data_IF_937813529043
#
_entry.id   IF_937813529043
#
_cell.length_a   1.000
_cell.length_b   1.000
_cell.length_c   1.000
_cell.angle_alpha   90.00
_cell.angle_beta   90.00
_cell.angle_gamma   90.00
#
_symmetry.space_group_name_H-M   'P 1'
#
loop_
_entity.id
_entity.type
_entity.pdbx_description
1 polymer ?
#
# COMPACT_ATOMS: atom_id res chain seq x y z
N UNK A 1 -4.75 -17.06 36.48
CA UNK A 1 -4.78 -17.48 34.83
C UNK A 1 -4.85 -17.05 33.84
N UNK A 2 -3.95 -16.67 33.06
CA UNK A 2 -3.73 -16.09 31.90
C UNK A 2 -4.61 -17.04 30.83
N UNK A 3 -5.63 -16.33 30.14
CA UNK A 3 -6.71 -16.83 29.09
C UNK A 3 -5.96 -16.93 28.06
N UNK A 4 -5.59 -18.20 28.02
CA UNK A 4 -5.17 -18.38 26.39
C UNK A 4 -5.94 -17.58 25.29
N UNK A 5 -5.94 -16.26 25.11
CA UNK A 5 -6.58 -16.23 24.00
C UNK A 5 -6.13 -17.05 22.49
N UNK A 6 -6.47 -17.74 22.42
CA UNK A 6 -5.82 -18.01 20.29
C UNK A 6 -5.84 -17.43 20.04
N UNK A 7 -4.32 -16.52 18.88
CA UNK A 7 -4.09 -15.98 18.36
C UNK A 7 -5.27 -16.47 16.87
N UNK A 8 -5.93 -15.39 16.46
CA UNK A 8 -7.29 -15.42 15.30
C UNK A 8 -6.34 -15.55 14.43
N UNK A 9 -6.01 -16.56 13.38
CA UNK A 9 -5.16 -16.67 12.03
C UNK A 9 -5.85 -15.75 11.17
N UNK A 10 -4.75 -15.14 10.94
CA UNK A 10 -4.92 -14.25 9.92
C UNK A 10 -4.61 -14.75 8.81
N UNK A 11 -5.32 -15.14 6.82
CA UNK A 11 -5.20 -15.58 6.01
C UNK A 11 -5.32 -14.48 5.21
N UNK A 12 -3.77 -14.77 4.70
CA UNK A 12 -3.66 -13.77 3.46
C UNK A 12 -3.10 -14.36 1.92
N UNK A 13 -4.07 -13.67 0.99
CA UNK A 13 -3.52 -14.58 -0.37
C UNK A 13 -3.02 -14.05 -0.97
N UNK A 14 -1.71 -14.61 -1.48
CA UNK A 14 -0.57 -14.13 -2.39
C UNK A 14 -0.40 -14.51 -3.40
N UNK A 15 -0.77 -13.22 -4.61
CA UNK A 15 -0.29 -13.49 -5.98
C UNK A 15 1.16 -13.91 -6.09
N UNK A 16 1.32 -15.28 -6.36
CA UNK A 16 3.08 -15.96 -6.42
C UNK A 16 3.59 -15.52 -8.11
N UNK A 17 2.56 -14.72 -8.74
CA UNK A 17 3.09 -15.39 -10.22
C UNK A 17 3.20 -13.72 -10.27
N UNK A 18 2.77 -12.64 -9.95
CA UNK A 18 2.87 -11.35 -10.23
C UNK A 18 4.04 -10.47 -9.62
N UNK A 19 4.84 -9.50 -10.24
CA UNK A 19 5.48 -8.90 -10.24
C UNK A 19 7.31 -9.64 -11.30
N UNK A 20 8.03 -8.38 -11.24
CA UNK A 20 9.41 -9.33 -12.15
C UNK A 20 10.10 -9.88 -11.62
N UNK A 21 9.51 -10.61 -10.31
CA UNK A 21 10.87 -11.64 -9.87
C UNK A 21 9.97 -12.61 -9.24
N UNK A 22 9.00 -12.79 -10.06
CA UNK A 22 7.76 -13.81 -9.39
C UNK A 22 8.15 -15.45 -10.19
N UNK A 23 8.46 -16.30 -9.55
CA UNK A 23 7.66 -16.53 -8.49
C UNK A 23 8.46 -16.86 -7.47
N UNK A 24 9.48 -16.34 -7.16
CA UNK A 24 11.16 -16.41 -6.30
C UNK A 24 10.83 -15.38 -4.84
N UNK A 25 10.66 -14.08 -5.40
CA UNK A 25 10.17 -13.39 -4.01
C UNK A 25 8.79 -13.23 -3.81
N UNK A 26 7.86 -13.55 -4.54
CA UNK A 26 6.53 -13.58 -3.46
C UNK A 26 6.66 -15.20 -3.03
N UNK A 27 7.05 -16.15 -3.42
CA UNK A 27 7.11 -17.30 -2.52
C UNK A 27 8.21 -17.04 -1.23
N UNK A 28 9.31 -16.50 -1.45
CA UNK A 28 9.90 -16.52 -0.07
C UNK A 28 9.91 -15.34 0.63
N UNK A 29 9.16 -14.56 0.08
CA UNK A 29 8.40 -13.09 1.26
C UNK A 29 7.37 -14.35 2.20
N UNK A 30 6.45 -14.98 1.54
CA UNK A 30 5.49 -15.67 2.36
C UNK A 30 6.17 -16.76 3.33
N UNK A 31 7.88 -17.39 2.89
CA UNK A 31 8.27 -18.01 3.99
C UNK A 31 8.60 -17.44 4.99
N UNK A 32 9.34 -15.78 4.36
CA UNK A 32 10.14 -15.38 5.89
C UNK A 32 8.73 -14.94 6.24
N UNK A 33 7.81 -14.73 6.50
CA UNK A 33 6.34 -14.24 7.15
C UNK A 33 6.31 -15.58 7.69
N UNK A 34 6.04 -16.21 7.64
CA UNK A 34 5.12 -17.37 8.20
C UNK A 34 6.84 -18.12 9.13
N UNK A 35 7.77 -18.02 9.08
CA UNK A 35 8.59 -18.23 9.57
C UNK A 35 9.29 -17.53 10.64
N UNK A 36 8.74 -15.43 10.54
CA UNK A 36 8.46 -15.10 11.90
C UNK A 36 7.49 -15.17 12.94
N UNK A 37 6.18 -15.53 11.91
CA UNK A 37 4.70 -15.58 13.26
C UNK A 37 4.36 -16.99 12.82
N UNK A 38 3.25 -16.73 14.12
CA UNK A 38 2.39 -17.92 14.20
C UNK A 38 1.17 -17.98 13.85
N UNK A 39 0.69 -16.82 13.59
CA UNK A 39 -0.52 -16.39 13.13
C UNK A 39 -1.15 -15.95 12.25
N UNK A 40 -0.08 -16.17 11.26
CA UNK A 40 -0.45 -16.25 9.79
C UNK A 40 -0.30 -17.56 8.87
N UNK A 41 -1.36 -17.45 8.41
CA UNK A 41 -1.56 -18.37 7.20
C UNK A 41 -1.88 -18.09 5.66
N UNK A 42 -0.09 -18.12 4.69
CA UNK A 42 -0.44 -17.62 3.29
C UNK A 42 -0.67 -18.90 2.41
N UNK A 43 -2.15 -18.25 1.44
CA UNK A 43 -2.16 -18.54 0.54
C UNK A 43 -2.15 -18.28 -0.50
N UNK A 44 -1.08 -19.29 -1.08
CA UNK A 44 -0.41 -18.76 -2.36
C UNK A 44 -0.82 -19.32 -3.63
N UNK A 45 -0.66 -18.53 -4.40
CA UNK A 45 -1.96 -18.62 -5.59
C UNK A 45 -1.16 -18.34 -6.65
N UNK A 46 -0.98 -19.71 -7.60
CA UNK A 46 -0.11 -19.52 -8.39
C UNK A 46 -0.11 -21.15 -9.43
N UNK A 47 0.43 -21.28 -10.62
CA UNK A 47 0.54 -22.44 -11.59
C UNK A 47 1.31 -23.50 -10.43
N UNK A 48 0.39 -24.27 -9.82
CA UNK A 48 0.86 -24.94 -8.77
C UNK A 48 2.36 -25.66 -8.75
N UNK A 49 2.79 -26.72 -10.12
CA UNK A 49 3.99 -26.94 -9.72
C UNK A 49 5.39 -26.19 -9.91
N UNK A 50 5.36 -24.80 -10.29
CA UNK A 50 5.89 -23.89 -10.70
C UNK A 50 6.44 -23.18 -8.75
N UNK A 51 4.96 -22.94 -8.48
CA UNK A 51 4.99 -22.65 -7.06
C UNK A 51 5.42 -23.61 -6.07
N UNK A 52 5.08 -24.61 -5.68
CA UNK A 52 5.90 -26.11 -5.55
C UNK A 52 7.03 -25.95 -5.53
N UNK A 53 7.66 -26.38 -6.65
CA UNK A 53 9.48 -26.22 -6.90
C UNK A 53 9.96 -25.08 -6.71
N UNK A 54 8.94 -24.03 -6.37
CA UNK A 54 10.16 -22.88 -5.69
C UNK A 54 10.21 -23.13 -4.05
N UNK A 55 8.89 -23.52 -3.18
CA UNK A 55 8.91 -24.03 -1.99
C UNK A 55 9.55 -25.09 -1.35
N UNK A 56 10.09 -25.89 -2.26
CA UNK A 56 11.15 -26.73 -2.14
C UNK A 56 12.64 -26.55 -1.72
N UNK A 57 12.73 -25.14 -1.98
CA UNK A 57 13.77 -24.73 -1.57
C UNK A 57 14.27 -23.75 0.07
N UNK A 58 12.91 -23.94 0.72
CA UNK A 58 12.84 -23.62 2.05
C UNK A 58 12.39 -24.38 2.57
N UNK A 59 12.79 -24.06 4.17
CA UNK A 59 11.87 -24.35 5.20
C UNK A 59 11.03 -23.65 5.72
N UNK A 60 9.51 -24.07 6.20
CA UNK A 60 8.64 -23.99 6.78
C UNK A 60 7.77 -24.32 7.37
N UNK A 61 6.51 -23.72 8.64
CA UNK A 61 5.23 -24.60 8.86
C UNK A 61 4.61 -24.65 7.87
N UNK A 62 4.44 -26.42 7.53
CA UNK A 62 3.47 -27.04 6.55
C UNK A 62 2.08 -26.40 6.15
N UNK A 63 2.05 -26.33 7.81
CA UNK A 63 0.36 -25.63 7.73
C UNK A 63 0.33 -24.40 7.73
N UNK A 64 1.21 -23.63 7.60
CA UNK A 64 1.09 -22.53 7.45
C UNK A 64 1.33 -21.71 6.11
N UNK A 65 1.63 -22.29 5.29
CA UNK A 65 1.51 -22.08 3.50
C UNK A 65 0.81 -23.15 3.08
N UNK A 66 -0.72 -22.86 2.41
CA UNK A 66 -1.47 -23.77 1.44
C UNK A 66 -0.90 -23.11 -0.10
N UNK A 67 -0.92 -23.92 -0.78
CA UNK A 67 -0.87 -23.46 -2.60
C UNK A 67 -2.21 -23.70 -3.07
N UNK A 68 -3.02 -22.47 -3.82
CA UNK A 68 -4.19 -22.56 -4.95
C UNK A 68 -3.39 -22.46 -6.24
N UNK A 69 -4.42 -23.75 -6.59
CA UNK A 69 -3.70 -23.56 -7.96
C UNK A 69 -4.56 -22.24 -8.86
N UNK A 70 -3.76 -21.50 -10.07
CA UNK A 70 -4.38 -20.92 -10.94
C UNK A 70 -2.93 -21.08 -12.22
N UNK A 71 -4.21 -21.33 -13.30
CA UNK A 71 -3.55 -21.44 -13.96
C UNK A 71 -3.24 -20.02 -15.41
N UNK A 72 -3.82 -19.43 -14.80
CA UNK A 72 -3.53 -17.97 -15.87
C UNK A 72 -2.81 -16.60 -15.20
N UNK A 73 -1.96 -16.07 -15.68
CA UNK A 73 -1.55 -15.07 -15.50
C UNK A 73 -1.35 -13.76 -16.53
N UNK A 74 -1.94 -12.54 -15.22
CA UNK A 74 -2.43 -11.25 -15.80
C UNK A 74 -1.12 -10.89 -16.04
N UNK A 75 -0.64 -10.15 -17.59
CA UNK A 75 0.39 -9.46 -17.32
C UNK A 75 0.30 -7.89 -17.36
N UNK A 76 1.61 -6.82 -17.38
CA UNK A 76 1.46 -5.61 -16.83
C UNK A 76 0.69 -4.65 -17.76
N UNK A 77 1.28 -5.50 -18.97
CA UNK A 77 0.41 -4.75 -20.49
C UNK A 77 -0.73 -5.08 -21.01
N UNK A 78 -1.41 -5.85 -20.36
CA UNK A 78 -3.05 -6.58 -20.48
C UNK A 78 -3.93 -4.82 -19.93
N UNK A 79 -4.80 -5.03 -21.17
CA UNK A 79 -6.09 -3.96 -20.78
C UNK A 79 -7.11 -4.44 -19.85
N UNK A 80 -6.24 -3.92 -18.28
CA UNK A 80 -7.12 -4.61 -17.10
C UNK A 80 -8.35 -4.83 -16.70
N UNK A 81 -9.16 -4.09 -17.42
CA UNK A 81 -10.50 -4.56 -17.53
C UNK A 81 -10.90 -6.00 -18.32
N UNK A 82 -10.27 -5.89 -19.45
CA UNK A 82 -10.61 -7.05 -20.15
C UNK A 82 -9.87 -8.79 -19.33
N UNK A 83 -8.50 -8.43 -19.05
CA UNK A 83 -7.61 -9.42 -18.16
C UNK A 83 -8.81 -9.50 -17.05
N UNK A 84 -9.21 -8.79 -16.39
CA UNK A 84 -10.15 -9.22 -15.47
C UNK A 84 -11.44 -10.09 -15.93
N UNK A 85 -11.98 -9.66 -16.32
CA UNK A 85 -13.12 -10.23 -17.25
C UNK A 85 -12.68 -11.59 -18.23
N UNK A 86 -11.99 -12.02 -18.49
CA UNK A 86 -11.63 -13.02 -19.37
C UNK A 86 -10.63 -14.14 -18.60
N UNK A 87 -9.59 -13.22 -17.88
CA UNK A 87 -8.70 -14.45 -16.84
C UNK A 87 -9.30 -14.54 -15.77
N UNK A 88 -10.45 -15.83 -15.51
CA UNK A 88 -11.10 -16.01 -14.25
C UNK A 88 -10.36 -16.74 -13.77
N UNK A 89 -9.10 -17.88 -14.15
CA UNK A 89 -8.21 -18.60 -13.46
C UNK A 89 -7.18 -17.96 -13.45
N UNK A 90 -6.49 -16.47 -13.26
CA UNK A 90 -5.53 -16.15 -12.85
C UNK A 90 -5.41 -15.90 -11.32
N UNK A 91 -4.46 -15.33 -11.30
CA UNK A 91 -3.95 -15.47 -9.64
C UNK A 91 -4.15 -14.23 -8.71
N UNK A 92 -4.70 -13.11 -9.79
CA UNK A 92 -5.27 -11.87 -8.99
C UNK A 92 -6.66 -11.84 -9.03
N UNK A 93 -7.05 -12.96 -10.09
CA UNK A 93 -8.42 -12.76 -9.69
C UNK A 93 -9.39 -14.04 -8.84
N UNK A 94 -8.82 -15.13 -8.89
CA UNK A 94 -8.58 -16.61 -7.56
C UNK A 94 -8.51 -15.57 -6.23
N UNK A 95 -7.67 -14.52 -6.19
CA UNK A 95 -7.14 -14.53 -4.94
C UNK A 95 -8.34 -13.35 -4.13
N UNK A 96 -8.56 -12.33 -5.05
CA UNK A 96 -9.60 -11.57 -4.73
C UNK A 96 -11.15 -12.05 -4.86
N UNK A 97 -11.37 -13.36 -5.39
CA UNK A 97 -12.35 -14.24 -5.43
C UNK A 97 -12.46 -14.50 -3.86
N UNK A 98 -11.28 -14.94 -3.26
CA UNK A 98 -11.06 -15.78 -1.98
C UNK A 98 -11.45 -14.54 -1.26
N UNK A 99 -11.01 -12.80 -1.35
CA UNK A 99 -11.00 -11.94 -0.31
C UNK A 99 -12.52 -12.08 -0.09
N UNK A 100 -13.75 -11.64 -1.27
CA UNK A 100 -14.76 -11.51 -1.28
C UNK A 100 -15.53 -12.52 -0.65
N UNK A 101 -15.13 -13.87 -0.47
CA UNK A 101 -16.04 -14.91 -0.03
C UNK A 101 -15.58 -15.60 1.39
N UNK A 102 -14.33 -14.30 1.82
CA UNK A 102 -13.64 -14.38 3.44
C UNK A 102 -13.26 -15.65 3.64
N UNK A 103 -12.87 -16.39 2.89
CA UNK A 103 -11.86 -17.54 2.59
C UNK A 103 -10.28 -16.90 2.62
N UNK A 104 -9.69 -15.52 2.60
CA UNK A 104 -8.74 -14.66 3.01
C UNK A 104 -9.62 -13.52 3.22
N UNK A 105 -8.31 -12.67 4.40
CA UNK A 105 -8.96 -11.90 4.95
C UNK A 105 -7.93 -10.29 4.12
N UNK A 106 -7.21 -10.71 3.09
CA UNK A 106 -6.35 -10.03 2.49
C UNK A 106 -6.00 -10.88 1.45
N UNK A 107 -5.70 -9.65 0.20
CA UNK A 107 -4.87 -9.94 -1.14
C UNK A 107 -3.62 -9.16 -1.13
N UNK A 108 -2.57 -9.55 -1.31
CA UNK A 108 -1.22 -8.95 -1.56
C UNK A 108 -0.73 -9.77 -3.36
N UNK A 109 -0.23 -8.38 -3.78
CA UNK A 109 0.23 -8.75 -5.00
C UNK A 109 1.31 -7.77 -5.64
N UNK A 110 1.80 -8.71 -6.56
CA UNK A 110 2.92 -7.10 -7.14
C UNK A 110 2.94 -7.31 -8.83
N UNK A 111 1.59 -7.80 -9.01
CA UNK A 111 1.50 -8.10 -10.55
C UNK A 111 0.64 -6.92 -10.97
N UNK A 112 -0.05 -6.67 -12.17
CA UNK A 112 -0.38 -5.41 -12.74
C UNK A 112 -1.19 -4.87 -11.99
N UNK A 113 -1.09 -2.85 -11.48
CA UNK A 113 -1.22 -2.39 -10.77
C UNK A 113 -3.40 -2.58 -11.33
N UNK A 114 -3.33 -1.82 -12.90
CA UNK A 114 -4.16 -1.79 -13.24
C UNK A 114 -5.39 -2.72 -13.37
N UNK A 115 -5.08 -4.41 -13.17
CA UNK A 115 -5.91 -5.27 -13.00
C UNK A 115 -6.05 -5.50 -11.54
N UNK A 116 -5.26 -5.24 -10.90
CA UNK A 116 -5.70 -4.85 -9.09
C UNK A 116 -6.85 -4.04 -8.68
N UNK A 117 -6.47 -2.47 -9.27
CA UNK A 117 -7.01 -1.46 -9.00
C UNK A 117 -8.79 -2.45 -9.90
N UNK A 118 -8.57 -2.61 -10.94
CA UNK A 118 -10.19 -2.55 -11.50
C UNK A 118 -10.86 -3.85 -10.59
N UNK A 119 -9.81 -5.49 -10.09
CA UNK A 119 -10.42 -6.09 -9.44
C UNK A 119 -11.02 -6.26 -7.90
N UNK A 120 -10.15 -5.27 -7.34
CA UNK A 120 -10.97 -4.54 -6.17
C UNK A 120 -11.92 -3.88 -6.03
N UNK A 121 -11.82 -2.88 -7.08
CA UNK A 121 -13.79 -2.21 -7.34
C UNK A 121 -14.82 -3.20 -7.85
N UNK A 122 -14.45 -4.36 -8.55
CA UNK A 122 -15.73 -5.32 -9.24
C UNK A 122 -15.48 -6.58 -8.47
N UNK A 123 -14.22 -6.76 -8.26
CA UNK A 123 -14.76 -8.27 -7.31
C UNK A 123 -14.84 -8.37 -5.97
N UNK A 124 -13.84 -7.62 -5.07
CA UNK A 124 -13.37 -7.24 -3.58
C UNK A 124 -15.38 -6.22 -3.53
N UNK A 125 -15.25 -5.36 -4.36
CA UNK A 125 -16.38 -4.15 -4.08
C UNK A 125 -15.77 -3.39 -2.77
N UNK A 126 -16.87 -2.33 -3.06
CA UNK A 126 -16.19 -1.12 -2.24
C UNK A 126 -16.94 -1.33 -1.01
N UNK A 127 -16.59 -0.80 0.67
CA UNK A 127 -17.61 -0.20 1.42
C UNK A 127 -18.97 0.45 1.02
N UNK A 128 -20.10 0.31 1.04
CA UNK A 128 -21.39 1.26 0.94
C UNK A 128 -21.28 2.80 1.67
N UNK A 129 -21.33 3.48 0.89
CA UNK A 129 -21.00 4.71 0.97
C UNK A 129 -19.71 5.28 0.29
N UNK A 130 -18.78 4.33 0.19
CA UNK A 130 -17.47 4.87 -0.32
C UNK A 130 -17.39 5.17 -1.97
N UNK A 131 -17.52 6.12 -2.54
CA UNK A 131 -17.42 6.74 -4.13
C UNK A 131 -16.60 5.98 -4.96
N UNK A 132 -14.95 6.02 -4.31
CA UNK A 132 -13.78 5.61 -4.87
C UNK A 132 -12.85 5.05 -3.79
N UNK A 133 -12.25 4.17 -4.02
CA UNK A 133 -11.44 3.04 -3.36
C UNK A 133 -9.64 4.09 -3.72
N UNK A 134 -8.94 4.43 -3.16
CA UNK A 134 -8.10 4.64 -3.34
C UNK A 134 -6.67 4.01 -2.86
N UNK A 135 -5.69 4.24 -3.70
CA UNK A 135 -4.72 3.16 -3.62
C UNK A 135 -3.21 4.56 -2.59
N UNK A 136 -2.98 4.08 -1.24
CA UNK A 136 -2.80 4.58 -0.21
C UNK A 136 -1.04 4.48 0.37
N UNK A 137 -0.09 4.23 -0.86
CA UNK A 137 1.50 4.35 -0.35
C UNK A 137 2.13 5.34 0.73
N UNK A 138 2.87 4.31 1.31
CA UNK A 138 3.74 5.45 2.41
C UNK A 138 4.94 5.79 0.99
N UNK A 139 5.48 7.14 1.71
CA UNK A 139 6.14 7.34 1.46
C UNK A 139 7.16 8.18 2.56
N UNK A 140 8.72 8.07 2.68
CA UNK A 140 9.47 8.22 3.45
C UNK A 140 9.38 9.98 3.79
N UNK A 141 9.78 10.09 4.61
CA UNK A 141 10.08 11.69 5.07
C UNK A 141 10.82 11.74 6.15
N UNK A 142 11.56 12.86 6.56
CA UNK A 142 12.47 13.22 7.25
C UNK A 142 12.28 13.36 8.77
N UNK A 143 10.99 13.08 8.97
CA UNK A 143 10.16 12.28 10.20
C UNK A 143 9.54 11.77 10.41
N UNK A 144 9.97 10.72 9.14
CA UNK A 144 9.46 8.91 9.56
C UNK A 144 9.01 8.67 7.77
N UNK A 145 7.08 8.79 8.15
CA UNK A 145 6.74 8.43 6.65
C UNK A 145 5.08 8.82 7.12
N UNK A 146 4.91 9.54 5.64
CA UNK A 146 3.42 9.89 5.23
C UNK A 146 2.79 9.24 4.38
N UNK A 147 1.46 9.03 4.60
CA UNK A 147 0.54 8.38 3.50
C UNK A 147 0.44 9.35 2.89
N UNK A 148 0.72 9.32 0.93
CA UNK A 148 0.20 9.59 -0.23
C UNK A 148 -1.23 9.24 -0.56
N UNK A 149 -2.12 9.97 -0.73
CA UNK A 149 -3.42 9.38 -1.01
C UNK A 149 -4.29 10.43 -2.22
N UNK A 150 -4.61 10.15 -3.04
CA UNK A 150 -4.03 8.67 -3.72
C UNK A 150 -3.32 8.72 -5.31
N UNK A 151 -2.81 7.80 -4.97
CA UNK A 151 -1.79 7.25 -6.25
C UNK A 151 -1.96 6.27 -7.27
N UNK A 152 -3.16 6.77 -8.30
CA UNK A 152 -2.93 6.02 -9.75
C UNK A 152 -4.45 5.53 -9.84
N UNK A 153 -5.32 5.76 -8.22
CA UNK A 153 -6.83 4.91 -8.89
C UNK A 153 -7.68 5.41 -9.35
N UNK A 154 -7.95 7.04 -8.95
CA UNK A 154 -8.71 7.78 -9.68
C UNK A 154 -8.21 9.58 -9.83
N UNK A 155 -7.86 9.61 -11.33
CA UNK A 155 -7.23 10.37 -11.96
C UNK A 155 -8.22 11.55 -12.15
N UNK A 156 -9.60 11.44 -12.66
CA UNK A 156 -10.78 12.40 -12.94
C UNK A 156 -11.80 11.97 -11.30
N UNK A 157 -10.42 12.62 -9.69
CA UNK A 157 -11.52 12.87 -8.59
C UNK A 157 -12.20 13.61 -8.51
N UNK A 158 -13.32 14.24 -7.92
CA UNK A 158 -14.04 15.17 -7.14
C UNK A 158 -13.69 15.83 -5.30
N UNK A 159 -14.39 16.54 -5.67
CA UNK A 159 -14.20 17.17 -3.70
C UNK A 159 -14.47 16.33 -3.01
N UNK A 160 -15.83 15.78 -3.02
CA UNK A 160 -16.42 14.62 -2.16
C UNK A 160 -15.32 13.76 -1.92
N UNK A 161 -14.71 12.89 -3.08
CA UNK A 161 -13.26 12.23 -3.59
C UNK A 161 -12.70 12.14 -2.53
N UNK A 162 -11.59 13.56 -2.10
CA UNK A 162 -10.54 14.26 -1.46
C UNK A 162 -10.91 14.15 -0.16
N UNK A 163 -11.94 14.51 0.34
CA UNK A 163 -12.45 14.84 1.59
C UNK A 163 -12.82 13.05 1.98
N UNK A 164 -13.10 12.10 1.81
CA UNK A 164 -13.19 10.65 1.68
C UNK A 164 -11.79 10.25 1.46
N UNK A 165 -10.52 10.84 1.02
CA UNK A 165 -9.45 10.17 1.06
C UNK A 165 -8.59 10.47 2.70
N UNK A 166 -9.17 12.10 2.48
CA UNK A 166 -8.65 12.55 3.85
C UNK A 166 -8.98 11.90 5.60
N UNK A 167 -10.26 11.29 5.34
CA UNK A 167 -10.41 10.80 6.20
C UNK A 167 -10.55 8.78 6.85
N UNK A 168 -10.54 8.57 5.21
CA UNK A 168 -9.92 7.21 5.28
C UNK A 168 -8.11 6.95 5.85
N UNK A 169 -7.38 7.95 5.01
CA UNK A 169 -6.17 7.85 5.21
C UNK A 169 -5.93 8.35 6.97
N UNK A 170 -6.63 9.39 7.64
CA UNK A 170 -6.42 9.79 9.15
C UNK A 170 -6.71 8.60 9.58
N UNK A 171 -7.82 7.81 9.56
CA UNK A 171 -8.14 6.58 9.92
C UNK A 171 -6.95 5.63 10.44
N UNK A 172 -6.29 5.14 8.81
CA UNK A 172 -5.15 4.19 8.35
C UNK A 172 -3.89 4.62 9.11
N UNK A 173 -3.04 6.08 9.54
CA UNK A 173 -2.30 6.49 9.54
C UNK A 173 -2.51 6.54 11.27
N UNK A 174 -3.55 6.45 12.01
CA UNK A 174 -4.04 6.52 13.86
C UNK A 174 -3.68 5.33 13.67
N UNK A 175 -4.40 4.10 13.32
CA UNK A 175 -4.37 2.76 13.46
C UNK A 175 -3.54 2.11 13.54
N UNK A 176 -3.03 2.05 12.07
CA UNK A 176 -1.61 1.68 11.56
C UNK A 176 -0.42 1.76 12.00
N UNK A 177 -0.18 3.15 11.71
CA UNK A 177 0.85 3.88 12.25
C UNK A 177 0.95 4.08 13.56
N UNK A 178 -0.13 4.13 14.06
CA UNK A 178 0.09 4.75 15.58
C UNK A 178 0.23 5.66 15.85
N UNK A 179 -0.11 6.78 14.75
CA UNK A 179 0.18 8.50 14.74
C UNK A 179 -0.88 9.36 15.14
N UNK A 180 -1.13 9.57 16.39
CA UNK A 180 -2.43 10.20 17.23
C UNK A 180 -2.80 11.58 16.79
N UNK A 181 -4.02 11.75 16.32
CA UNK A 181 -4.59 12.92 15.59
C UNK A 181 -3.55 13.51 14.51
N UNK A 182 -3.00 12.63 13.18
CA UNK A 182 -2.59 12.62 11.49
C UNK A 182 -2.69 13.81 11.12
N UNK A 183 -2.08 14.72 11.15
CA UNK A 183 -2.02 16.11 10.26
C UNK A 183 -1.77 15.79 8.74
N UNK A 184 -3.22 16.37 8.56
CA UNK A 184 -3.96 16.04 7.02
C UNK A 184 -3.68 17.20 6.36
N UNK A 185 -3.27 17.01 5.46
CA UNK A 185 -2.64 18.12 4.28
C UNK A 185 -3.45 18.05 2.64
N UNK A 186 -3.85 18.89 1.67
CA UNK A 186 -4.15 18.77 0.45
C UNK A 186 -2.77 19.47 -0.23
N UNK A 187 -2.36 18.84 -1.00
CA UNK A 187 -1.23 19.35 -2.19
C UNK A 187 -1.72 20.59 -3.20
N UNK A 188 -1.06 21.56 -2.72
CA UNK A 188 -1.40 22.86 -3.33
C UNK A 188 -0.11 22.62 -4.40
N UNK A 189 0.21 23.80 -4.82
CA UNK A 189 0.97 25.25 -5.43
C UNK A 189 1.57 26.09 -4.82
N UNK A 190 0.74 26.58 -3.89
CA UNK A 190 1.08 27.40 -2.61
C UNK A 190 0.23 27.71 -1.20
N UNK A 191 0.85 27.94 -0.49
CA UNK A 191 -0.09 28.07 1.00
C UNK A 191 -1.23 28.53 1.27
N UNK A 192 -1.39 29.42 0.31
CA UNK A 192 -2.85 30.39 0.30
C UNK A 192 -4.04 29.43 -0.19
N UNK A 193 -5.32 29.96 0.52
CA UNK A 193 -5.99 29.11 0.07
C UNK A 193 -7.17 29.80 -1.20
N UNK A 194 -6.86 30.71 -1.89
CA UNK A 194 -6.76 30.67 -2.92
C UNK A 194 -6.46 30.11 -4.46
N UNK A 195 -4.77 29.73 -4.09
CA UNK A 195 -4.31 29.20 -4.86
C UNK A 195 -4.84 27.69 -5.34
N UNK A 196 -4.38 27.04 -6.44
CA UNK A 196 -4.74 25.58 -6.72
C UNK A 196 -5.00 25.80 -8.04
N UNK A 197 -5.57 24.15 -8.33
CA UNK A 197 -6.77 24.58 -9.81
C UNK A 197 -8.08 24.37 -9.06
N UNK A 198 -8.99 23.73 -9.93
CA UNK A 198 -10.31 23.79 -9.30
C UNK A 198 -10.98 23.01 -8.16
N UNK A 199 -10.11 21.65 -8.52
CA UNK A 199 -10.76 20.67 -7.45
C UNK A 199 -10.15 21.17 -6.52
N UNK A 200 -9.05 21.64 -6.17
CA UNK A 200 -8.47 22.14 -4.72
C UNK A 200 -9.10 23.20 -4.09
N UNK A 201 -9.60 24.32 -4.94
CA UNK A 201 -10.49 24.94 -4.35
C UNK A 201 -11.49 25.22 -3.85
N UNK A 202 -12.32 23.60 -4.71
CA UNK A 202 -13.84 23.07 -3.99
C UNK A 202 -13.16 21.99 -2.84
N UNK A 203 -12.44 21.48 -2.89
CA UNK A 203 -12.16 20.63 -1.64
C UNK A 203 -11.61 21.14 -0.54
N UNK A 204 -10.74 22.15 -0.81
CA UNK A 204 -9.63 23.25 0.43
C UNK A 204 -11.24 23.62 1.60
N UNK A 205 -12.16 24.01 1.12
CA UNK A 205 -13.13 24.86 2.54
C UNK A 205 -14.13 23.23 3.23
N UNK A 206 -14.44 22.12 2.03
CA UNK A 206 -14.58 21.12 2.62
C UNK A 206 -13.96 20.27 4.03
N UNK A 207 -12.46 20.16 3.67
CA UNK A 207 -11.88 19.91 4.07
C UNK A 207 -11.79 20.91 6.01
N UNK A 208 -11.42 22.02 5.93
CA UNK A 208 -11.76 22.61 6.47
C UNK A 208 -13.00 22.85 7.51
N UNK A 209 -14.10 22.22 6.91
CA UNK A 209 -15.27 21.90 8.21
C UNK A 209 -15.47 20.65 8.76
N UNK A 210 -14.32 19.41 8.20
CA UNK A 210 -14.43 19.04 8.48
C UNK A 210 -13.76 18.53 10.43
N UNK A 211 -14.69 18.22 11.10
CA UNK A 211 -14.70 18.08 12.58
C UNK A 211 -13.52 17.33 13.06
N UNK A 212 -13.74 15.63 12.33
CA UNK A 212 -13.51 14.38 12.59
C UNK A 212 -11.78 14.11 11.79
N UNK A 213 -11.59 15.17 11.23
CA UNK A 213 -9.98 15.35 10.62
C UNK A 213 -9.05 16.44 11.35
N UNK A 214 -7.83 16.21 11.68
CA UNK A 214 -7.20 17.14 12.21
C UNK A 214 -6.22 17.85 10.63
N UNK A 215 -7.44 18.90 9.78
CA UNK A 215 -6.92 19.70 8.24
C UNK A 215 -6.07 20.49 8.96
N UNK A 216 -3.81 20.35 8.36
CA UNK A 216 -3.29 21.76 8.25
C UNK A 216 -3.04 22.73 7.82
N UNK A 217 -4.18 22.18 6.37
CA UNK A 217 -4.12 23.08 4.91
C UNK A 217 -3.64 23.04 3.80
N UNK A 218 -2.67 23.32 3.54
CA UNK A 218 -2.34 23.07 1.81
C UNK A 218 -0.38 22.98 2.08
N UNK A 219 -0.26 21.76 1.52
CA UNK A 219 1.05 21.33 1.14
C UNK A 219 2.20 21.70 0.06
N UNK A 220 3.01 22.39 0.01
CA UNK A 220 4.04 22.03 -1.93
C UNK A 220 4.38 20.81 -1.51
N UNK A 221 4.43 20.35 -2.71
CA UNK A 221 5.46 18.95 -2.73
C UNK A 221 6.85 19.36 -2.70
N UNK A 222 7.46 20.40 -2.69
CA UNK A 222 8.83 20.88 -2.18
C UNK A 222 9.09 19.95 -0.35
N UNK A 223 7.83 20.60 0.48
CA UNK A 223 7.73 20.63 1.42
C UNK A 223 7.27 19.07 1.75
N UNK A 224 7.11 17.84 1.21
CA UNK A 224 6.54 16.40 1.24
C UNK A 224 7.60 15.76 2.03
N UNK A 225 9.43 16.06 1.60
CA UNK A 225 10.15 15.62 2.25
C UNK A 225 10.17 15.56 3.01
N UNK A 226 10.02 16.85 4.02
CA UNK A 226 10.31 17.12 5.93
C UNK A 226 9.28 16.58 6.39
N UNK A 227 8.13 16.21 6.09
CA UNK A 227 7.06 15.98 6.73
C UNK A 227 6.06 16.61 7.19
N UNK A 228 5.64 17.68 6.80
CA UNK A 228 4.68 18.28 7.80
C UNK A 228 3.38 17.92 7.59
N UNK A 229 3.19 17.13 6.67
CA UNK A 229 1.28 15.83 7.01
C UNK A 229 1.45 14.89 6.95
N UNK A 230 1.18 14.11 7.65
CA UNK A 230 1.35 12.91 8.01
C UNK A 230 0.40 11.78 6.98
N UNK A 231 -0.84 12.48 6.30
CA UNK A 231 -1.66 12.40 5.19
C UNK A 231 -1.68 13.32 4.35
N UNK A 232 -1.25 13.19 3.13
CA UNK A 232 -1.23 14.29 1.71
C UNK A 232 -2.23 13.36 0.67
N UNK A 233 -3.50 14.40 0.89
CA UNK A 233 -4.27 14.19 -0.16
C UNK A 233 -4.03 15.01 -1.56
N UNK A 234 -4.32 14.03 -2.43
CA UNK A 234 -4.35 14.51 -3.37
C UNK A 234 -5.18 13.68 -4.80
N UNK A 235 -5.55 13.98 -6.00
CA UNK A 235 -5.99 12.73 -6.98
C UNK A 235 -4.89 12.37 -7.69
N UNK A 236 -5.41 11.31 -8.06
CA UNK A 236 -3.98 10.19 -8.79
C UNK A 236 -3.36 10.22 -9.78
N UNK A 237 -3.80 11.55 -10.25
CA UNK A 237 -2.46 12.03 -11.43
C UNK A 237 -1.50 12.92 -11.05
N UNK A 238 -1.61 13.67 -9.64
CA UNK A 238 -0.89 14.12 -8.98
C UNK A 238 -0.03 13.37 -7.90
N UNK A 239 -0.92 12.88 -7.03
CA UNK A 239 -0.12 11.46 -6.75
C UNK A 239 0.89 10.54 -7.17
N UNK A 240 0.73 10.06 -8.23
CA UNK A 240 1.38 9.12 -9.35
C UNK A 240 2.48 10.01 -9.24
N UNK A 241 2.44 11.00 -10.16
CA UNK A 241 3.66 11.99 -10.33
C UNK A 241 4.42 12.02 -9.32
N UNK A 242 3.86 12.81 -7.63
CA UNK A 242 4.82 12.71 -7.32
C UNK A 242 5.18 11.59 -6.51
N UNK A 243 4.53 9.90 -6.32
CA UNK A 243 5.63 9.19 -5.93
C UNK A 243 6.64 8.61 -6.84
N UNK A 244 6.23 8.57 -8.24
CA UNK A 244 7.32 8.53 -9.22
C UNK A 244 8.34 9.33 -9.52
N UNK A 245 8.40 10.81 -9.19
CA UNK A 245 9.67 11.74 -9.00
C UNK A 245 10.80 10.85 -7.96
N UNK A 246 9.88 10.51 -6.63
CA UNK A 246 10.18 10.49 -5.41
C UNK A 246 10.94 9.24 -5.50
N UNK A 247 10.49 8.04 -6.09
CA UNK A 247 11.06 6.95 -6.22
C UNK A 247 12.63 7.44 -7.42
N UNK A 248 12.55 8.07 -8.47
CA UNK A 248 12.89 7.73 -9.20
C UNK A 248 14.88 8.90 -8.91
N UNK A 249 14.27 9.90 -8.07
CA UNK A 249 14.84 10.73 -7.68
C UNK A 249 15.98 10.38 -6.26
N UNK A 250 15.47 9.28 -5.48
CA UNK A 250 15.93 8.44 -4.83
C UNK A 250 17.14 6.91 -5.36
N UNK A 251 16.70 6.76 -6.54
CA UNK A 251 17.79 5.83 -6.89
C UNK A 251 18.29 6.66 -7.67
N UNK A 252 18.26 7.61 -8.34
CA UNK A 252 19.37 8.99 -9.17
C UNK A 252 20.31 9.02 -8.07
N UNK A 253 19.71 9.92 -7.01
CA UNK A 253 20.90 10.30 -5.82
C UNK A 253 21.91 8.90 -5.53
N UNK A 254 20.90 7.79 -4.84
CA UNK A 254 21.90 7.02 -4.32
C UNK A 254 22.88 6.58 -5.44
N UNK A 255 22.32 6.09 -6.67
CA UNK A 255 23.46 5.65 -7.91
C UNK A 255 24.79 6.62 -8.05
N UNK A 256 24.49 7.98 -7.97
CA UNK A 256 25.21 9.17 -8.03
C UNK A 256 25.91 9.28 -7.05
N UNK A 257 25.82 9.05 -5.85
CA UNK A 257 26.51 8.89 -4.63
C UNK A 257 28.31 7.71 -4.71
N UNK A 258 27.09 6.77 -5.06
CA UNK A 258 27.89 4.98 -5.28
C UNK A 258 28.88 5.76 -5.85
N UNK A 259 28.29 5.99 -7.35
CA UNK A 259 29.57 5.89 -8.46
C UNK A 259 30.48 6.91 -8.03
N UNK A 260 30.48 8.18 -7.35
CA UNK A 260 31.50 9.22 -7.11
C UNK A 260 32.43 8.89 -5.51
N UNK A 261 31.90 7.72 -4.65
CA UNK A 261 32.50 7.01 -3.85
C UNK A 261 33.61 5.81 -4.82
N UNK A 262 32.95 5.39 -5.72
CA UNK A 262 33.73 4.07 -6.19
C UNK A 262 34.91 4.97 -7.05
N UNK A 263 35.01 6.30 -7.52
CA UNK A 263 36.36 7.18 -8.61
C UNK A 263 37.05 7.11 -8.37
N UNK A 264 37.73 6.63 -6.99
CA UNK A 264 39.26 6.80 -6.43
C UNK A 264 39.41 5.98 -5.77
N UNK A 265 40.63 5.61 -5.21
CA UNK A 265 41.40 4.57 -4.26
C UNK A 265 41.06 5.21 -2.83
N UNK A 266 41.26 6.49 -2.82
CA UNK A 266 40.84 7.28 -1.40
C UNK A 266 39.12 7.07 -1.26
N UNK A 267 38.60 7.64 -2.03
CA UNK A 267 37.26 7.89 -1.97
C UNK A 267 36.48 6.36 -1.73
N UNK A 268 37.30 5.80 -2.51
CA UNK A 268 36.45 4.16 -1.98
C UNK A 268 36.80 3.41 -0.18
N UNK A 269 38.38 4.03 0.06
CA UNK A 269 38.47 3.44 1.50
C UNK A 269 37.78 4.70 2.61
N UNK A 270 37.40 5.93 2.42
CA UNK A 270 36.00 6.85 2.68
C UNK A 270 34.75 6.21 3.01
N UNK A 271 34.44 5.76 1.34
CA UNK A 271 33.24 4.75 1.42
C UNK A 271 33.01 3.61 2.19
N UNK A 272 34.03 2.59 2.64
CA UNK A 272 34.18 1.85 3.62
C UNK A 272 33.78 1.90 4.93
N UNK A 273 34.76 3.44 5.26
CA UNK A 273 34.59 3.80 6.53
C UNK A 273 33.16 4.32 6.82
N UNK A 274 32.39 4.79 6.18
CA UNK A 274 31.01 5.38 6.29
C UNK A 274 30.07 4.74 5.28
N UNK A 275 30.43 3.39 5.57
CA UNK A 275 29.15 2.51 4.83
C UNK A 275 28.31 1.56 5.62
N UNK A 276 28.44 2.12 6.87
CA UNK A 276 27.71 1.74 8.65
C UNK A 276 26.39 2.72 8.24
N UNK A 277 26.73 4.19 8.66
CA UNK A 277 26.18 5.39 8.69
C UNK A 277 25.58 5.40 7.13
N UNK A 278 26.11 5.27 6.14
CA UNK A 278 25.31 5.39 4.89
C UNK A 278 24.03 4.03 4.98
N UNK A 279 24.25 2.93 5.24
CA UNK A 279 23.00 2.30 4.97
C UNK A 279 21.99 2.50 6.69
N UNK A 280 22.57 3.07 7.35
CA UNK A 280 21.81 3.38 8.45
C UNK A 280 20.70 4.14 8.22
N UNK A 281 21.14 5.60 7.28
CA UNK A 281 20.54 6.82 7.12
C UNK A 281 19.41 6.01 6.13
N UNK A 282 20.10 5.15 4.78
CA UNK A 282 19.22 5.20 3.71
C UNK A 282 18.11 4.08 3.65
N UNK A 283 18.50 3.46 4.97
CA UNK A 283 17.07 2.39 5.66
C UNK A 283 15.77 3.38 6.32
N UNK A 284 16.48 4.54 6.56
CA UNK A 284 15.38 5.26 7.62
C UNK A 284 14.38 5.91 6.55
N UNK A 285 15.22 6.06 5.10
CA UNK A 285 14.17 6.26 4.10
C UNK A 285 13.48 5.07 2.91
N UNK A 286 13.58 3.51 3.37
CA UNK A 286 12.92 2.61 2.65
C UNK A 286 11.56 2.55 2.99
N UNK A 287 10.68 3.00 2.02
CA UNK A 287 8.96 2.82 2.31
C UNK A 287 8.46 1.28 2.25
N UNK A 288 9.86 0.45 1.94
CA UNK A 288 9.52 -1.36 1.85
C UNK A 288 9.28 -1.94 3.30
N UNK A 289 9.61 -1.06 4.38
CA UNK A 289 10.26 -1.61 5.45
C UNK A 289 8.12 -1.86 5.80
N UNK A 290 7.72 -1.04 5.31
CA UNK A 290 6.11 -0.64 5.99
C UNK A 290 4.87 -1.43 4.99
N UNK A 291 5.51 -2.25 3.95
CA UNK A 291 4.34 -3.02 3.40
C UNK A 291 4.29 -2.35 2.16
N UNK A 292 3.19 -2.93 1.37
CA UNK A 292 2.57 -2.11 -0.12
C UNK A 292 1.64 -1.15 0.05
N UNK A 293 0.85 -0.43 -0.49
CA UNK A 293 0.14 0.62 -0.90
C UNK A 293 -1.19 -0.58 -0.79
N UNK A 294 -2.16 -0.02 0.26
CA UNK A 294 -3.44 -0.50 0.21
C UNK A 294 -4.27 0.05 -0.49
N UNK A 295 -5.53 -0.49 -0.51
CA UNK A 295 -6.71 -0.12 -2.02
C UNK A 295 -7.60 0.46 -0.56
N UNK A 296 -7.98 1.38 -0.13
CA UNK A 296 -8.34 1.70 1.00
C UNK A 296 -10.31 1.80 0.67
N UNK A 297 -11.11 1.32 1.44
CA UNK A 297 -12.65 1.63 1.22
C UNK A 297 -13.18 0.48 0.49
N UNK A 298 -12.44 -0.51 -0.01
CA UNK A 298 -12.84 -2.22 0.06
C UNK A 298 -13.27 -2.89 1.25
N UNK A 299 -14.34 -3.59 0.56
CA UNK A 299 -15.15 -4.75 1.46
C UNK A 299 -13.94 -5.33 2.06
N UNK A 300 -12.40 -5.86 1.62
CA UNK A 300 -11.63 -6.73 2.47
C UNK A 300 -10.40 -5.95 1.44
N UNK A 301 -9.31 -6.33 2.63
CA UNK A 301 -8.27 -5.64 2.28
C UNK A 301 -7.57 -5.89 1.25
N UNK A 302 -7.20 -4.85 -0.20
CA UNK A 302 -6.19 -5.18 -1.11
C UNK A 302 -5.05 -4.77 -0.68
N UNK A 303 -3.50 -5.12 -1.27
CA UNK A 303 -2.33 -4.41 -0.85
C UNK A 303 -1.61 -4.70 -2.47
N UNK A 304 -1.15 -3.58 -3.16
CA UNK A 304 -0.38 -3.43 -4.09
C UNK A 304 0.84 -3.10 -3.59
N UNK A 305 2.27 -3.83 -3.93
CA UNK A 305 3.06 -3.60 -4.01
C UNK A 305 4.18 -3.35 -5.09
N UNK A 306 5.67 -2.88 -4.78
CA UNK A 306 6.20 -2.65 -6.26
C UNK A 306 5.91 -3.82 -7.16
N UNK A 307 6.20 -3.42 -8.51
CA UNK A 307 6.59 -4.80 -9.55
C UNK A 307 7.80 -5.24 -9.59
N UNK A 308 9.03 -4.60 -9.07
CA UNK A 308 10.22 -4.96 -8.55
C UNK A 308 10.27 -5.26 -7.13
N UNK A 309 9.10 -5.57 -6.62
CA UNK A 309 9.38 -6.12 -4.92
C UNK A 309 9.97 -7.06 -4.65
N UNK A 310 10.75 -6.91 -3.51
CA UNK A 310 11.42 -8.07 -2.62
C UNK A 310 10.87 -8.92 -1.81
N UNK A 311 11.09 -9.98 -1.45
CA UNK A 311 10.96 -10.58 -0.48
C UNK A 311 11.03 -9.67 0.79
N UNK A 312 11.12 -8.77 1.05
CA UNK A 312 11.26 -8.02 2.65
C UNK A 312 10.28 -7.41 2.03
N UNK A 313 9.39 -6.68 1.17
CA UNK A 313 8.51 -5.67 0.65
C UNK A 313 7.12 -6.88 0.90
N UNK A 314 7.35 -8.21 0.45
CA UNK A 314 6.24 -8.82 0.51
C UNK A 314 5.78 -9.36 1.99
N UNK A 315 6.80 -9.37 2.44
CA UNK A 315 6.84 -10.38 4.65
C UNK A 315 6.06 -8.77 5.09
N UNK A 316 6.37 -7.51 4.52
CA UNK A 316 5.91 -6.44 5.43
C UNK A 316 4.29 -6.16 5.11
N UNK A 317 4.60 -6.43 3.94
CA UNK A 317 2.82 -6.46 3.38
C UNK A 317 2.22 -7.27 3.81
N UNK A 318 2.43 -8.77 4.57
CA UNK A 318 1.54 -9.53 4.76
C UNK A 318 1.56 -9.14 6.47
N UNK A 319 2.48 -8.32 7.19
CA UNK A 319 2.51 -8.15 8.58
C UNK A 319 1.45 -6.93 8.24
N UNK A 320 1.23 -6.22 7.44
CA UNK A 320 0.49 -5.01 7.16
C UNK A 320 -1.24 -5.43 7.50
N UNK A 321 -1.17 -6.65 6.32
CA UNK A 321 -2.41 -7.05 6.49
C UNK A 321 -3.20 -7.67 8.11
N UNK A 322 -2.13 -8.36 8.55
CA UNK A 322 -2.18 -8.38 10.05
C UNK A 322 -2.60 -7.21 10.66
N UNK A 323 -1.78 -6.28 10.71
CA UNK A 323 -2.07 -5.18 12.04
C UNK A 323 -3.38 -4.71 11.13
N UNK A 324 -3.83 -4.48 9.80
CA UNK A 324 -5.22 -3.83 9.07
C UNK A 324 -6.42 -4.65 9.68
N UNK A 325 -6.42 -5.99 9.94
CA UNK A 325 -7.36 -6.84 10.31
C UNK A 325 -7.62 -6.75 11.95
N UNK A 326 -6.50 -6.66 12.92
CA UNK A 326 -6.55 -6.57 13.93
C UNK A 326 -6.83 -5.50 14.74
N UNK A 327 -7.19 -4.17 14.19
CA UNK A 327 -7.32 -2.92 13.99
C UNK A 327 -8.24 -2.54 13.77
N UNK A 328 -9.46 -3.70 12.89
CA UNK A 328 -10.54 -3.09 12.02
C UNK A 328 -10.51 -2.59 11.43
N UNK A 329 -9.71 -1.70 10.51
CA UNK A 329 -9.61 -1.01 9.79
C UNK A 329 -10.54 -0.42 9.23
N UNK A 330 -11.72 -1.74 7.92
CA UNK A 330 -12.78 -1.60 7.53
C UNK A 330 -13.59 -1.10 8.03
N UNK A 331 -13.84 -2.03 9.68
CA UNK A 331 -14.80 -1.34 10.63
C UNK A 331 -15.28 -0.03 10.75
N UNK A 332 -13.89 0.59 11.19
CA UNK A 332 -13.44 1.75 11.50
C UNK A 332 -13.67 2.66 10.16
N UNK A 333 -13.50 2.50 9.04
CA UNK A 333 -13.93 3.15 7.61
C UNK A 333 -15.15 3.49 7.76
N UNK A 334 -16.12 2.28 7.58
CA UNK A 334 -17.93 2.00 7.67
C UNK A 334 -18.56 2.83 8.56
N UNK A 335 -18.24 2.95 9.61
CA UNK A 335 -18.54 3.86 10.90
C UNK A 335 -18.37 4.87 10.66
N UNK A 336 -17.48 5.77 9.91
CA UNK A 336 -17.06 6.95 9.98
C UNK A 336 -17.49 7.34 8.51
N UNK A 337 -17.37 7.03 7.85
CA UNK A 337 -18.74 7.05 6.54
C UNK A 337 -20.22 7.10 6.97
N UNK A 338 -20.80 5.82 7.74
CA UNK A 338 -22.40 6.17 7.75
C UNK A 338 -22.57 7.23 8.60
N UNK A 339 -21.93 7.86 9.83
CA UNK A 339 -22.13 8.92 10.43
C UNK A 339 -22.42 9.99 10.01
N UNK A 340 -21.11 10.40 8.76
CA UNK A 340 -21.04 11.90 8.41
C UNK A 340 -22.15 11.47 7.36
N UNK A 341 -23.13 10.72 6.13
CA UNK A 341 -24.31 10.58 5.78
C UNK A 341 -25.45 10.74 6.45
N UNK A 342 -25.42 10.41 7.77
CA UNK A 342 -26.49 10.80 8.37
C UNK A 342 -26.51 12.30 9.21
N UNK A 343 -25.53 12.48 9.24
CA UNK A 343 -25.04 14.17 9.65
C UNK A 343 -25.48 15.51 8.62
N UNK A 344 -25.90 15.01 7.04
CA UNK A 344 -25.38 15.38 6.06
C UNK A 344 -27.10 15.22 5.50
N UNK A 345 -27.68 14.40 6.08
CA UNK A 345 -29.17 14.10 6.17
C UNK A 345 -30.31 15.08 6.84
N UNK A 346 -29.59 15.58 7.71
CA UNK A 346 -30.77 16.15 8.84
C UNK A 346 -30.57 17.71 8.55
#
# INVERSE_FOLDING_TARGET
>A
MQQNQSLEITKVALDAMGGDYAPAEPVKGAVDAVNARSDIKVLLIGQEDVVRKELEKYTYPAEQIEVIHAEEVIETAEPPVNAIRKKKQSSIVVGMNMVKQKEADAFVSAGSSGAILVGGQVIVGRIKGIERPPLAPLIPTEKGVSLLIDCGANVDARASHLVQFAKMGSIYMENVLGIKNPRVAIVNIGAEEEKGNALVKETFPLLKECTDINFVGSIEAREIPHGEADVIVCEAFVGNVILKLYEGLAGTLVGAIKKGMMRTLRSKIGAALALPALKSTLKEFDATQYGGAPLLGLNGLVVKTHGSAKAVEITNSIFQCVTFKEQDINGKIRKNIISSTEQEGM
#
